data_IF_295260632845
#
_entry.id   IF_295260632845
#
_cell.length_a   1.000
_cell.length_b   1.000
_cell.length_c   1.000
_cell.angle_alpha   90.00
_cell.angle_beta   90.00
_cell.angle_gamma   90.00
#
_symmetry.space_group_name_H-M   'P 1'
#
loop_
_entity.id
_entity.type
_entity.pdbx_description
1 polymer ?
#
# COMPACT_ATOMS: atom_id res chain seq x y z
N UNK A 1 -7.13 -9.60 -5.66
CA UNK A 1 -6.96 -11.17 -6.44
C UNK A 1 -6.70 -11.45 -7.92
N UNK A 2 -6.89 -10.36 -8.95
CA UNK A 2 -5.93 -10.65 -9.88
C UNK A 2 -4.67 -10.38 -10.52
N UNK A 3 -3.85 -9.50 -9.08
CA UNK A 3 -2.66 -9.44 -9.32
C UNK A 3 -1.97 -10.67 -8.66
N UNK A 4 -2.56 -11.43 -7.79
CA UNK A 4 -1.66 -13.14 -7.11
C UNK A 4 -1.71 -14.04 -8.98
N UNK A 5 -3.34 -14.10 -9.37
CA UNK A 5 -3.36 -14.59 -10.60
C UNK A 5 -2.67 -14.54 -11.82
N UNK A 6 -1.99 -13.29 -12.15
CA UNK A 6 -1.14 -13.22 -12.93
C UNK A 6 0.66 -13.25 -12.37
N UNK A 7 0.50 -13.16 -11.42
CA UNK A 7 2.04 -13.35 -10.66
C UNK A 7 1.82 -14.89 -10.58
N UNK A 8 0.74 -15.87 -10.39
CA UNK A 8 1.10 -17.00 -10.48
C UNK A 8 1.05 -17.87 -11.98
N UNK A 9 0.88 -16.67 -12.98
CA UNK A 9 1.10 -17.11 -14.30
C UNK A 9 2.69 -16.77 -14.96
N UNK A 10 3.28 -16.36 -13.63
CA UNK A 10 4.55 -15.46 -14.28
C UNK A 10 4.31 -14.21 -15.01
N UNK A 11 3.31 -13.25 -14.82
CA UNK A 11 2.94 -12.26 -15.54
C UNK A 11 3.44 -11.06 -14.51
N UNK A 12 4.52 -11.16 -14.12
CA UNK A 12 5.14 -9.83 -12.70
C UNK A 12 4.74 -8.32 -12.97
N UNK A 13 5.10 -8.12 -14.35
CA UNK A 13 4.71 -6.75 -14.68
C UNK A 13 3.49 -6.52 -14.78
N UNK A 14 2.80 -7.79 -14.48
CA UNK A 14 0.81 -7.07 -15.14
C UNK A 14 0.79 -7.23 -13.44
N UNK A 15 1.13 -8.19 -12.87
CA UNK A 15 1.05 -8.47 -11.36
C UNK A 15 0.89 -7.27 -10.90
N UNK A 16 2.00 -6.62 -10.94
CA UNK A 16 2.90 -5.42 -9.98
C UNK A 16 2.27 -4.04 -10.74
N UNK A 17 2.05 -3.89 -12.22
CA UNK A 17 0.52 -2.62 -12.60
C UNK A 17 -0.82 -3.02 -11.82
N UNK A 18 -1.64 -3.75 -12.17
CA UNK A 18 -2.56 -4.05 -11.06
C UNK A 18 -2.33 -4.01 -9.43
N UNK A 19 -1.59 -4.13 -8.80
CA UNK A 19 -1.51 -4.06 -7.53
C UNK A 19 -0.88 -2.43 -7.07
N UNK A 20 -0.32 -1.85 -7.94
CA UNK A 20 0.33 -0.79 -8.02
C UNK A 20 -0.98 0.48 -8.73
N UNK A 21 -1.49 -0.26 -9.36
CA UNK A 21 -2.57 1.01 -10.42
C UNK A 21 -3.57 0.55 -9.33
N UNK A 22 -3.99 0.17 -8.69
CA UNK A 22 -5.17 -0.46 -7.46
C UNK A 22 -4.76 0.69 -6.11
N UNK A 23 -3.65 0.61 -5.92
CA UNK A 23 -3.22 1.21 -4.84
C UNK A 23 -2.87 3.20 -4.92
N UNK A 24 -2.64 3.55 -6.12
CA UNK A 24 -2.59 4.88 -6.71
C UNK A 24 -3.88 5.09 -7.21
N UNK A 25 -4.93 4.28 -7.17
CA UNK A 25 -6.23 4.77 -7.04
C UNK A 25 -6.87 5.49 -6.18
N UNK A 26 -6.57 4.29 -4.98
CA UNK A 26 -6.74 4.84 -3.70
C UNK A 26 -6.14 6.31 -3.09
N UNK A 27 -5.01 6.22 -3.06
CA UNK A 27 -4.36 7.43 -2.96
C UNK A 27 -4.11 8.32 -3.45
N UNK A 28 -4.65 8.55 -5.10
CA UNK A 28 -4.65 9.84 -5.94
C UNK A 28 -6.35 10.17 -6.13
N UNK A 29 -7.06 9.36 -6.13
CA UNK A 29 -8.46 9.33 -6.34
C UNK A 29 -9.26 9.28 -4.94
N UNK A 30 -9.28 8.44 -3.99
CA UNK A 30 -10.12 8.32 -3.09
C UNK A 30 -10.24 8.57 -2.07
N UNK A 31 -8.63 9.18 -2.00
CA UNK A 31 -8.11 10.07 -0.54
C UNK A 31 -8.37 11.50 -0.90
N UNK A 32 -8.05 11.84 -1.67
CA UNK A 32 -8.58 13.14 -2.48
C UNK A 32 -10.23 13.29 -2.55
N UNK A 33 -10.86 12.54 -2.86
CA UNK A 33 -12.07 12.47 -3.51
C UNK A 33 -13.30 12.60 -1.71
N UNK A 34 -12.64 11.75 -0.60
CA UNK A 34 -13.24 11.97 0.78
C UNK A 34 -12.69 13.35 1.34
N UNK A 35 -11.47 13.67 1.11
CA UNK A 35 -11.20 15.62 1.49
C UNK A 35 -12.22 16.46 1.28
N UNK A 36 -12.51 16.23 -0.41
CA UNK A 36 -13.56 17.41 -0.83
C UNK A 36 -14.70 16.95 -0.87
N UNK A 37 -15.14 15.36 -0.48
CA UNK A 37 -16.36 15.18 0.33
C UNK A 37 -16.29 16.05 2.06
N UNK A 38 -15.42 15.73 2.56
CA UNK A 38 -15.26 16.25 3.90
C UNK A 38 -15.25 17.66 4.24
N UNK A 39 -14.98 18.52 3.55
CA UNK A 39 -15.04 19.86 3.05
C UNK A 39 -16.26 20.42 2.65
N UNK A 40 -16.91 19.68 1.90
CA UNK A 40 -18.50 19.75 1.46
C UNK A 40 -19.48 19.65 2.35
N UNK A 41 -19.07 18.82 3.61
CA UNK A 41 -20.04 17.97 4.67
C UNK A 41 -19.77 19.20 5.81
N UNK A 42 -18.63 19.78 5.93
CA UNK A 42 -18.24 20.62 7.07
C UNK A 42 -17.66 19.55 8.27
N UNK A 43 -17.35 18.44 8.02
CA UNK A 43 -16.69 17.61 8.63
C UNK A 43 -15.43 17.71 8.69
N UNK A 44 -14.34 17.54 9.85
CA UNK A 44 -13.07 17.45 10.30
C UNK A 44 -12.55 16.52 9.79
N UNK A 45 -11.92 16.25 8.67
CA UNK A 45 -11.11 15.22 7.69
C UNK A 45 -10.02 14.93 8.33
N UNK A 46 -10.35 13.70 9.97
CA UNK A 46 -8.90 13.02 10.40
C UNK A 46 -8.56 12.17 9.94
N UNK A 47 -7.47 11.97 8.69
CA UNK A 47 -7.37 10.67 8.10
C UNK A 47 -6.93 9.41 8.88
N UNK A 48 -7.08 9.58 10.33
CA UNK A 48 -6.86 8.85 11.50
C UNK A 48 -5.81 8.26 11.35
N UNK A 49 -4.13 8.86 10.83
CA UNK A 49 -2.83 7.70 10.41
C UNK A 49 -2.16 8.45 11.84
N UNK A 50 -1.89 8.47 12.79
CA UNK A 50 -1.16 8.11 13.58
C UNK A 50 0.53 8.31 13.33
N UNK A 51 1.49 8.65 14.08
CA UNK A 51 2.66 9.15 13.57
C UNK A 51 3.31 7.49 13.63
N UNK A 52 2.88 6.29 14.08
CA UNK A 52 3.38 4.77 13.72
C UNK A 52 2.74 4.74 12.68
N UNK A 53 1.19 4.89 11.78
CA UNK A 53 0.81 4.17 10.75
C UNK A 53 1.65 5.02 9.68
N UNK A 54 2.10 6.15 10.03
CA UNK A 54 2.45 7.16 9.20
C UNK A 54 4.10 6.71 8.96
N UNK A 55 4.25 6.20 9.79
CA UNK A 55 5.85 5.85 9.43
C UNK A 55 5.55 4.37 8.90
N UNK A 56 4.73 3.45 9.43
CA UNK A 56 4.54 2.51 8.37
C UNK A 56 4.53 2.51 7.19
N UNK A 57 3.52 3.43 6.74
CA UNK A 57 3.23 4.35 5.39
C UNK A 57 4.41 4.36 4.50
N UNK A 58 5.07 5.53 4.57
CA UNK A 58 6.41 5.87 4.29
C UNK A 58 6.90 5.11 4.29
N UNK A 59 7.77 3.51 4.99
CA UNK A 59 8.44 2.68 5.12
C UNK A 59 8.36 1.53 4.06
N UNK A 60 6.96 1.44 3.88
CA UNK A 60 6.38 0.24 2.57
C UNK A 60 6.14 0.77 1.74
N UNK A 61 5.96 2.01 1.10
CA UNK A 61 6.36 2.41 0.08
C UNK A 61 8.00 2.78 -0.46
N UNK A 62 8.82 3.38 0.38
CA UNK A 62 10.58 3.30 0.02
C UNK A 62 10.77 1.72 -0.38
N UNK A 63 10.22 0.83 1.08
CA UNK A 63 10.47 -0.81 0.40
C UNK A 63 10.09 -1.50 -0.87
N UNK A 64 8.52 -0.80 -1.10
CA UNK A 64 8.20 -1.06 -2.34
C UNK A 64 9.31 -0.33 -3.63
N UNK A 65 9.44 0.78 -3.57
CA UNK A 65 10.24 1.17 -4.84
C UNK A 65 11.27 0.89 -5.19
N UNK A 66 12.15 0.04 -3.65
CA UNK A 66 13.79 -0.44 -3.45
C UNK A 66 13.60 -1.69 -4.13
N UNK A 67 12.48 -2.41 -4.10
CA UNK A 67 12.52 -3.91 -4.56
C UNK A 67 11.82 -3.95 -5.76
N UNK A 68 11.31 -3.10 -6.13
CA UNK A 68 10.55 -2.91 -7.35
C UNK A 68 11.26 -2.72 -8.78
N UNK A 69 12.10 -1.90 -8.04
CA UNK A 69 13.16 -1.23 -9.80
C UNK A 69 14.45 -2.04 -9.90
N UNK A 70 14.93 -3.31 -9.23
CA UNK A 70 15.42 -3.91 -9.81
C UNK A 70 15.26 -4.87 -10.92
N UNK A 71 14.17 -5.24 -11.17
CA UNK A 71 13.64 -5.88 -12.15
C UNK A 71 13.50 -7.64 -11.91
N UNK A 72 14.03 -7.81 -11.07
CA UNK A 72 14.24 -9.52 -10.78
C UNK A 72 12.92 -9.90 -9.27
N UNK A 73 12.55 -10.66 -9.16
CA UNK A 73 11.71 -10.37 -7.96
C UNK A 73 12.46 -11.22 -6.86
N UNK A 74 12.25 -11.39 -5.99
CA UNK A 74 12.91 -12.04 -4.73
C UNK A 74 12.18 -12.63 -3.63
N UNK A 75 11.55 -13.79 -3.31
CA UNK A 75 11.32 -14.63 -2.31
C UNK A 75 11.52 -13.86 -1.00
N UNK A 76 12.53 -12.87 -0.59
CA UNK A 76 12.79 -12.82 0.59
C UNK A 76 12.32 -11.15 0.76
N UNK A 77 12.57 -10.25 -0.58
CA UNK A 77 12.04 -9.28 -0.83
C UNK A 77 10.63 -9.24 -0.92
N UNK A 78 9.81 -10.24 -1.20
CA UNK A 78 8.10 -10.44 -0.77
C UNK A 78 8.16 -10.78 0.97
N UNK A 79 8.86 -11.58 1.42
CA UNK A 79 9.20 -11.52 3.09
C UNK A 79 8.84 -10.40 3.76
N UNK A 80 9.64 -9.51 3.29
CA UNK A 80 9.59 -7.91 3.81
C UNK A 80 8.85 -7.50 3.64
N UNK A 81 7.88 -7.24 2.28
CA UNK A 81 6.48 -6.65 2.36
C UNK A 81 5.64 -7.21 3.54
N UNK A 82 5.89 -8.83 3.87
CA UNK A 82 5.01 -9.54 4.54
C UNK A 82 4.89 -8.88 6.06
N UNK A 83 6.11 -9.05 6.04
CA UNK A 83 6.59 -8.61 7.54
C UNK A 83 5.83 -7.15 7.96
N UNK A 84 6.55 -6.07 6.91
CA UNK A 84 5.26 -4.72 7.53
C UNK A 84 4.03 -4.96 7.27
N UNK A 85 3.31 -5.43 6.54
CA UNK A 85 1.93 -5.79 7.06
C UNK A 85 1.63 -6.20 8.08
N UNK A 86 2.30 -7.63 8.70
CA UNK A 86 2.20 -8.21 9.43
C UNK A 86 2.19 -6.72 11.13
N UNK A 87 3.60 -6.34 11.13
CA UNK A 87 3.77 -5.17 11.83
C UNK A 87 2.63 -4.35 11.77
N UNK A 88 1.99 -3.90 10.50
CA UNK A 88 1.02 -2.87 10.71
C UNK A 88 -0.15 -3.33 11.08
N UNK A 89 -0.61 -4.98 11.17
CA UNK A 89 -1.60 -5.34 11.37
C UNK A 89 -1.71 -5.78 12.86
N UNK A 90 -0.57 -5.77 13.57
CA UNK A 90 0.12 -5.79 14.99
C UNK A 90 -0.18 -5.11 15.64
N UNK A 91 0.22 -4.01 15.53
CA UNK A 91 0.01 -2.35 15.80
C UNK A 91 -1.32 -1.94 15.85
N UNK A 92 -2.12 -2.28 15.17
CA UNK A 92 -3.48 -2.14 14.88
C UNK A 92 -4.35 -2.86 16.21
N UNK A 93 -3.80 -3.65 16.68
CA UNK A 93 -4.53 -4.73 18.03
C UNK A 93 -3.70 -4.34 19.17
N UNK A 94 -2.02 -4.60 19.03
CA UNK A 94 -1.26 -3.83 20.62
C UNK A 94 -0.30 -2.69 20.26
N UNK A 95 -0.88 -1.45 20.24
CA UNK A 95 -0.49 0.25 20.48
C UNK A 95 0.78 0.22 21.21
#
# INVERSE_FOLDING_TARGET
>A
VAAIQAARADQLQRSLNLALGSSLATIGLTFPAVGIASLLLGTPLVLALGATEMVLLALTLTVAMVTISGGRTNILSGSVHLVLLATFVFLLFAP
#
